data_IF_448064565694
#
_entry.id   IF_448064565694
#
_cell.length_a   1.000
_cell.length_b   1.000
_cell.length_c   1.000
_cell.angle_alpha   90.00
_cell.angle_beta   90.00
_cell.angle_gamma   90.00
#
_symmetry.space_group_name_H-M   'P 1'
#
loop_
_entity.id
_entity.type
_entity.pdbx_description
1 polymer ?
#
# COMPACT_ATOMS: atom_id res chain seq x y z
N UNK A 1 20.70 -0.21 13.35
CA UNK A 1 20.17 -1.15 12.35
C UNK A 1 20.37 -1.54 11.29
N UNK A 2 21.11 -1.13 10.63
CA UNK A 2 21.73 -1.33 9.46
C UNK A 2 22.31 -3.01 9.54
N UNK A 3 23.77 -3.02 10.33
CA UNK A 3 24.10 -4.10 10.78
C UNK A 3 22.81 -5.43 10.45
N UNK A 4 22.01 -5.40 11.57
CA UNK A 4 20.74 -6.39 11.42
C UNK A 4 20.26 -6.59 10.21
N UNK A 5 19.87 -5.60 9.50
CA UNK A 5 18.81 -5.90 8.11
C UNK A 5 19.66 -6.24 7.18
N UNK A 6 21.34 -5.90 7.13
CA UNK A 6 22.26 -6.52 6.27
C UNK A 6 22.48 -8.24 6.63
N UNK A 7 22.20 -8.31 7.76
CA UNK A 7 23.14 -9.94 8.52
C UNK A 7 21.32 -10.63 8.00
N UNK A 8 19.82 -9.84 7.84
CA UNK A 8 19.41 -11.32 6.93
C UNK A 8 19.01 -10.79 5.85
N UNK A 9 19.92 -10.16 4.98
CA UNK A 9 19.57 -10.57 3.65
C UNK A 9 18.53 -9.51 3.46
N UNK A 10 18.04 -8.44 3.79
CA UNK A 10 16.64 -7.53 3.95
C UNK A 10 17.30 -5.95 2.68
N UNK A 11 18.69 -5.73 2.66
CA UNK A 11 19.05 -4.90 1.85
C UNK A 11 19.37 -4.56 0.61
N UNK A 12 18.79 -4.18 -0.10
CA UNK A 12 19.02 -4.11 -1.32
C UNK A 12 20.73 -2.87 -1.72
N UNK A 13 21.42 -3.18 -2.68
CA UNK A 13 22.82 -2.67 -2.64
C UNK A 13 22.55 -1.19 -3.42
N UNK A 14 21.31 -0.96 -3.80
CA UNK A 14 21.17 -0.20 -5.10
C UNK A 14 20.03 0.96 -4.85
N UNK A 15 18.79 -0.02 -5.14
CA UNK A 15 17.53 0.31 -5.22
C UNK A 15 16.46 -0.23 -4.35
N UNK A 16 15.29 0.18 -4.34
CA UNK A 16 13.82 -0.20 -3.88
C UNK A 16 12.83 -0.34 -4.70
N UNK A 17 12.87 -1.71 -5.77
CA UNK A 17 12.11 -1.80 -7.01
C UNK A 17 10.89 -2.85 -6.57
N UNK A 18 9.79 -2.18 -5.85
CA UNK A 18 8.76 -3.09 -5.04
C UNK A 18 8.14 -3.87 -6.66
N UNK A 19 7.78 -5.17 -6.22
CA UNK A 19 7.05 -5.90 -7.71
C UNK A 19 7.60 -5.86 -8.73
N UNK A 20 8.93 -5.55 -8.72
CA UNK A 20 9.75 -5.62 -9.90
C UNK A 20 10.33 -7.09 -9.80
N UNK A 21 10.80 -7.50 -11.06
CA UNK A 21 11.80 -9.03 -11.07
C UNK A 21 13.11 -8.73 -10.49
N UNK A 22 13.72 -7.65 -10.60
CA UNK A 22 14.45 -7.06 -10.15
C UNK A 22 14.66 -7.18 -8.71
N UNK A 23 13.75 -6.77 -7.65
CA UNK A 23 13.69 -6.77 -6.46
C UNK A 23 14.14 -8.01 -5.42
N UNK A 24 15.41 -7.26 -4.78
CA UNK A 24 16.25 -8.08 -3.95
C UNK A 24 16.23 -6.96 -2.26
N UNK A 25 15.88 -6.54 -2.00
CA UNK A 25 15.33 -6.00 -0.48
C UNK A 25 15.48 -4.22 -0.60
N UNK A 26 15.49 -3.76 0.02
CA UNK A 26 15.01 -2.33 0.23
C UNK A 26 16.33 -1.89 0.76
N UNK A 27 16.45 0.04 0.09
CA UNK A 27 17.05 0.68 0.59
C UNK A 27 16.34 1.41 1.89
N UNK A 28 17.51 1.67 3.13
CA UNK A 28 16.93 2.42 3.75
C UNK A 28 16.77 3.44 4.31
N UNK A 29 15.64 4.07 4.63
CA UNK A 29 15.27 5.73 4.13
C UNK A 29 15.25 6.44 5.24
N UNK A 30 15.07 7.81 5.46
CA UNK A 30 15.08 8.38 6.81
C UNK A 30 13.93 9.50 6.99
N UNK A 31 13.43 9.74 7.82
CA UNK A 31 12.41 10.83 7.79
C UNK A 31 11.17 10.36 9.12
N UNK A 32 10.75 12.10 8.87
CA UNK A 32 9.18 11.98 10.10
C UNK A 32 8.26 12.79 9.04
N UNK A 33 7.03 12.07 9.67
CA UNK A 33 5.83 12.62 8.87
C UNK A 33 4.66 12.85 9.91
N UNK A 34 3.72 13.87 9.54
CA UNK A 34 2.39 14.15 10.94
C UNK A 34 1.36 14.77 9.76
N UNK A 35 0.03 14.01 10.44
CA UNK A 35 -1.13 14.03 9.77
C UNK A 35 -1.97 14.71 11.27
N UNK A 36 -2.58 16.27 10.42
CA UNK A 36 -3.74 16.71 11.04
C UNK A 36 -4.96 15.77 11.51
N UNK A 37 -5.23 15.06 11.82
CA UNK A 37 -7.02 14.49 12.11
C UNK A 37 -7.75 15.32 12.95
N UNK A 38 -8.93 15.37 11.91
CA UNK A 38 -10.20 15.92 13.32
C UNK A 38 -11.51 15.20 12.26
N UNK A 39 -12.18 15.10 13.25
CA UNK A 39 -13.83 14.91 12.58
C UNK A 39 -14.41 15.30 11.26
N UNK A 40 -14.93 14.62 10.68
CA UNK A 40 -15.01 14.92 9.08
C UNK A 40 -16.01 16.22 9.45
N UNK A 41 -17.26 15.67 10.31
CA UNK A 41 -18.14 17.14 10.43
C UNK A 41 -17.97 18.13 10.84
N UNK A 42 -16.84 18.31 11.82
CA UNK A 42 -15.85 19.20 12.22
C UNK A 42 -15.44 19.83 11.89
N UNK A 43 -14.57 19.06 10.57
CA UNK A 43 -13.51 19.86 9.21
C UNK A 43 -14.20 20.77 8.71
N UNK A 44 -15.53 19.89 8.36
CA UNK A 44 -16.68 20.42 7.03
C UNK A 44 -17.22 22.13 7.63
N UNK A 45 -17.66 22.01 9.25
CA UNK A 45 -17.86 22.84 9.62
C UNK A 45 -16.99 24.35 10.08
N UNK A 46 -15.97 23.40 10.27
CA UNK A 46 -14.75 25.03 10.49
C UNK A 46 -14.18 25.57 9.10
N UNK A 47 -14.84 24.45 7.48
CA UNK A 47 -14.29 25.03 7.05
C UNK A 47 -12.95 24.92 6.53
N UNK A 48 -12.34 23.84 7.38
CA UNK A 48 -10.91 23.50 6.97
C UNK A 48 -10.68 22.58 5.51
N UNK A 49 -9.32 22.75 5.15
CA UNK A 49 -8.73 22.08 4.11
C UNK A 49 -9.46 20.83 4.04
N UNK A 50 -9.72 20.00 3.15
CA UNK A 50 -9.70 18.24 3.42
C UNK A 50 -9.08 17.78 2.18
N UNK A 51 -7.80 17.26 2.95
CA UNK A 51 -7.08 16.32 1.95
C UNK A 51 -7.41 15.12 1.66
N UNK A 52 -8.26 14.28 2.25
CA UNK A 52 -8.89 12.86 2.08
C UNK A 52 -9.62 12.38 3.56
N UNK A 53 -10.13 11.57 3.72
CA UNK A 53 -11.01 10.98 4.57
C UNK A 53 -10.93 9.42 4.75
N UNK A 54 -10.24 9.62 5.88
CA UNK A 54 -9.84 8.35 6.39
C UNK A 54 -11.26 7.30 7.12
N UNK A 55 -11.42 6.34 6.05
CA UNK A 55 -12.55 5.63 6.41
C UNK A 55 -12.88 4.61 7.28
N UNK A 56 -11.66 3.49 7.32
CA UNK A 56 -11.34 2.47 8.14
C UNK A 56 -10.03 2.17 8.12
N UNK A 57 -9.57 1.62 9.63
CA UNK A 57 -8.45 1.40 9.86
C UNK A 57 -8.33 0.14 10.24
N UNK A 58 -7.91 -1.51 9.74
CA UNK A 58 -7.99 -2.68 9.82
C UNK A 58 -6.41 -3.13 10.67
N UNK A 59 -6.47 -3.59 11.80
CA UNK A 59 -5.25 -4.05 12.06
C UNK A 59 -5.28 -5.55 12.70
N UNK A 60 -3.59 -6.10 12.44
CA UNK A 60 -3.70 -7.54 12.57
C UNK A 60 -2.39 -8.53 13.50
N UNK A 61 -2.70 -9.47 13.91
CA UNK A 61 -1.14 -9.89 14.03
C UNK A 61 -1.27 -11.49 13.61
N UNK A 62 -0.23 -11.81 12.99
CA UNK A 62 0.53 -13.17 12.32
C UNK A 62 0.34 -13.97 13.40
N UNK A 63 0.50 -13.82 14.45
CA UNK A 63 0.29 -14.63 15.69
C UNK A 63 1.65 -16.14 15.78
N UNK A 64 1.41 -17.25 15.60
CA UNK A 64 2.20 -18.49 15.37
C UNK A 64 2.31 -18.38 14.24
N UNK A 65 3.46 -18.00 13.53
CA UNK A 65 4.37 -18.57 12.10
C UNK A 65 5.33 -18.96 12.01
N UNK A 66 5.47 -19.04 10.58
CA UNK A 66 6.87 -19.57 10.19
C UNK A 66 8.15 -18.86 11.30
N UNK A 67 7.92 -17.98 11.25
CA UNK A 67 9.46 -17.09 11.87
C UNK A 67 8.42 -15.24 11.50
N UNK A 68 9.74 -14.72 12.33
CA UNK A 68 9.26 -13.30 12.98
C UNK A 68 9.39 -12.17 11.61
N UNK A 69 10.12 -12.94 10.54
CA UNK A 69 10.48 -12.25 8.97
C UNK A 69 9.36 -12.86 8.17
N UNK A 70 8.59 -13.43 8.34
CA UNK A 70 7.88 -14.32 7.27
C UNK A 70 6.64 -14.07 7.13
N UNK A 71 6.29 -13.16 5.88
CA UNK A 71 5.19 -12.71 5.88
C UNK A 71 4.08 -14.13 6.20
N UNK A 72 2.59 -13.63 6.69
CA UNK A 72 1.45 -14.37 6.90
C UNK A 72 0.14 -14.10 5.71
N UNK A 73 -0.10 -14.38 4.58
CA UNK A 73 -1.46 -14.30 4.13
C UNK A 73 -2.45 -13.85 5.02
N UNK A 74 -2.57 -14.98 6.00
CA UNK A 74 -3.94 -14.92 6.66
C UNK A 74 -3.55 -13.26 7.71
N UNK A 75 -2.78 -13.23 8.07
CA UNK A 75 -2.39 -11.65 8.89
C UNK A 75 -2.88 -10.56 8.35
N UNK A 76 -2.24 -10.65 6.71
CA UNK A 76 -2.16 -9.19 5.95
C UNK A 76 -3.86 -9.55 5.71
N UNK A 77 -4.53 -10.04 5.30
CA UNK A 77 -5.59 -10.57 4.65
C UNK A 77 -6.53 -9.90 6.08
N UNK A 78 -6.23 -10.53 7.19
CA UNK A 78 -7.47 -9.94 8.35
C UNK A 78 -7.03 -8.23 8.39
N UNK A 79 -6.06 -7.87 8.30
CA UNK A 79 -5.77 -6.67 8.87
C UNK A 79 -6.77 -5.59 7.05
N UNK A 80 -6.71 -5.98 6.00
CA UNK A 80 -6.93 -5.26 4.31
C UNK A 80 -8.71 -5.59 4.86
N UNK A 81 -9.20 -6.76 5.08
CA UNK A 81 -10.42 -6.95 5.25
C UNK A 81 -11.21 -6.60 6.40
N UNK A 82 -10.39 -6.08 7.56
CA UNK A 82 -11.23 -5.11 8.84
C UNK A 82 -11.29 -4.16 8.29
N UNK A 83 -10.45 -3.27 7.47
CA UNK A 83 -10.77 -1.94 7.04
C UNK A 83 -11.23 -1.75 6.37
N UNK A 84 -11.84 -2.32 5.26
CA UNK A 84 -12.89 -2.12 4.27
C UNK A 84 -14.11 -2.40 4.65
N UNK A 85 -14.38 -3.24 5.56
CA UNK A 85 -15.30 -3.78 6.61
C UNK A 85 -15.82 -2.20 7.30
N UNK A 86 -14.88 -1.66 8.29
CA UNK A 86 -15.34 -0.63 9.19
C UNK A 86 -14.93 0.43 8.30
N UNK A 87 -14.59 0.82 7.04
CA UNK A 87 -14.87 1.50 5.60
C UNK A 87 -16.16 1.76 5.22
N UNK A 88 -16.98 0.64 5.05
CA UNK A 88 -18.34 0.46 4.62
C UNK A 88 -18.71 0.56 3.45
N UNK A 89 -17.29 0.11 2.43
CA UNK A 89 -17.66 -0.06 1.06
C UNK A 89 -16.70 -0.78 0.62
N UNK A 90 -17.07 -1.51 -0.74
CA UNK A 90 -16.41 -2.65 -1.21
C UNK A 90 -14.93 -2.14 -1.72
N UNK A 91 -14.24 -3.66 -1.67
CA UNK A 91 -12.37 -3.23 -2.05
C UNK A 91 -13.01 -3.49 -3.83
N UNK A 92 -13.88 -3.04 -4.80
CA UNK A 92 -13.96 -3.55 -6.10
C UNK A 92 -14.55 -1.68 -6.52
N UNK A 93 -14.27 -1.03 -5.19
CA UNK A 93 -14.42 0.25 -5.54
C UNK A 93 -12.60 1.43 -5.74
N UNK A 94 -11.84 0.64 -5.09
CA UNK A 94 -10.51 0.86 -4.86
C UNK A 94 -9.91 0.77 -5.95
N UNK A 95 -9.13 1.89 -6.16
CA UNK A 95 -8.62 1.83 -7.59
C UNK A 95 -6.65 2.37 -7.61
N UNK A 96 -6.24 2.45 -6.05
CA UNK A 96 -5.18 2.81 -5.70
C UNK A 96 -4.97 2.18 -4.74
N UNK A 97 -4.00 0.84 -4.43
CA UNK A 97 -3.03 0.77 -3.04
C UNK A 97 -1.67 1.07 -2.71
N UNK A 98 -1.32 1.95 -2.18
CA UNK A 98 -0.25 1.99 -1.83
C UNK A 98 0.10 1.13 -0.94
N UNK A 99 1.60 -0.24 -1.07
CA UNK A 99 1.22 -1.10 -0.48
C UNK A 99 2.66 -0.92 0.43
N UNK A 100 2.72 -2.21 1.17
CA UNK A 100 3.97 -2.38 2.08
C UNK A 100 4.99 -2.30 1.13
N UNK A 101 5.10 -3.00 0.06
CA UNK A 101 6.01 -3.00 -1.17
C UNK A 101 7.53 -2.89 -0.81
N UNK A 102 8.24 -3.76 0.04
CA UNK A 102 9.23 -4.11 0.61
C UNK A 102 10.38 -4.29 -0.56
N UNK A 103 10.29 -4.63 -1.60
CA UNK A 103 11.18 -5.12 -2.76
C UNK A 103 11.60 -6.64 -2.62
N UNK A 104 11.58 -7.26 -1.84
CA UNK A 104 11.49 -8.51 -1.87
C UNK A 104 10.86 -9.51 -2.65
N UNK A 105 11.38 -10.20 -3.30
CA UNK A 105 10.58 -10.99 -4.29
C UNK A 105 8.89 -11.71 -3.81
N UNK A 106 9.69 -12.71 -2.24
CA UNK A 106 8.61 -13.27 -1.66
C UNK A 106 7.86 -12.14 -0.96
N UNK A 107 8.30 -11.25 -0.91
CA UNK A 107 7.39 -10.35 0.24
C UNK A 107 6.51 -10.03 -0.28
N UNK A 108 6.59 -9.23 -1.90
CA UNK A 108 5.74 -8.27 -2.40
C UNK A 108 4.98 -9.79 -3.44
N UNK A 109 5.35 -10.80 -3.51
CA UNK A 109 4.60 -11.68 -4.13
C UNK A 109 3.29 -12.17 -2.96
N UNK A 110 3.90 -12.31 -1.84
CA UNK A 110 2.83 -12.70 -0.73
C UNK A 110 2.06 -11.63 -0.51
N UNK A 111 2.27 -10.32 -0.97
CA UNK A 111 1.53 -8.98 -0.15
C UNK A 111 0.36 -9.14 -1.30
N UNK A 112 0.74 -9.36 -2.85
CA UNK A 112 -0.38 -8.95 -4.31
C UNK A 112 -0.94 -10.35 -3.79
N UNK A 113 -0.51 -11.76 -3.34
CA UNK A 113 -1.46 -12.82 -3.00
C UNK A 113 -2.64 -12.25 -1.84
N UNK A 114 -2.22 -12.05 -1.26
CA UNK A 114 -3.09 -11.40 -0.03
C UNK A 114 -4.22 -10.28 -0.61
N UNK A 115 -3.50 -9.27 -1.38
CA UNK A 115 -4.87 -8.61 -1.82
C UNK A 115 -5.28 -8.87 -2.70
N UNK A 116 -5.22 -10.13 -4.02
CA UNK A 116 -5.76 -10.26 -4.87
C UNK A 116 -7.27 -11.21 -4.14
N UNK A 117 -6.77 -11.98 -3.17
CA UNK A 117 -8.03 -12.65 -2.41
C UNK A 117 -8.71 -11.66 -1.71
N UNK A 118 -8.87 -10.42 -1.48
CA UNK A 118 -9.60 -9.36 -0.81
C UNK A 118 -10.32 -8.86 -2.16
N UNK A 119 -9.47 -8.73 -3.02
CA UNK A 119 -9.81 -7.85 -4.58
C UNK A 119 -10.42 -9.14 -5.40
N UNK A 120 -10.89 -10.24 -5.12
CA UNK A 120 -11.43 -10.95 -5.83
C UNK A 120 -12.55 -11.08 -6.79
N UNK A 121 -13.44 -10.33 -6.49
CA UNK A 121 -14.68 -9.57 -7.40
C UNK A 121 -14.26 -8.61 -8.31
N UNK A 122 -13.18 -8.03 -8.25
CA UNK A 122 -12.33 -6.89 -9.40
C UNK A 122 -11.86 -7.86 -10.53
N UNK A 123 -12.25 -7.55 -11.72
CA UNK A 123 -11.83 -8.33 -12.73
C UNK A 123 -10.51 -8.25 -12.63
N UNK A 124 -9.66 -9.19 -13.52
CA UNK A 124 -8.16 -8.85 -13.53
C UNK A 124 -7.88 -8.14 -15.24
N UNK A 125 -6.32 -7.95 -14.81
CA UNK A 125 -6.63 -6.88 -15.49
C UNK A 125 -5.70 -5.32 -14.82
N UNK A 126 -5.84 -4.38 -15.79
CA UNK A 126 -4.83 -3.26 -15.21
C UNK A 126 -6.23 -2.30 -14.70
N UNK A 127 -6.99 -2.69 -14.00
CA UNK A 127 -8.01 -2.26 -12.83
C UNK A 127 -7.63 -1.36 -11.76
N UNK A 128 -6.76 -1.84 -10.89
CA UNK A 128 -6.17 -1.49 -9.98
C UNK A 128 -4.42 -0.85 -9.48
N UNK A 129 -4.22 0.12 -9.27
CA UNK A 129 -2.47 0.52 -9.85
C UNK A 129 -2.37 0.03 -8.17
N UNK A 130 -1.25 0.00 -8.26
CA UNK A 130 -0.49 -0.89 -7.17
C UNK A 130 1.10 0.02 -7.32
N UNK A 131 1.57 0.28 -5.55
CA UNK A 131 3.16 0.69 -5.64
C UNK A 131 3.16 1.27 -4.29
N UNK A 132 4.99 1.42 -4.30
CA UNK A 132 4.73 1.84 -2.69
C UNK A 132 6.27 2.99 -2.69
N UNK A 133 5.73 3.90 -1.81
CA UNK A 133 6.78 5.38 -1.68
C UNK A 133 8.32 4.55 -1.24
N UNK A 134 8.22 3.55 -1.05
CA UNK A 134 9.92 2.91 -0.67
C UNK A 134 10.51 2.70 -2.02
N UNK A 135 9.74 3.21 -3.39
CA UNK A 135 11.01 3.23 -4.46
C UNK A 135 11.35 4.33 -4.80
N UNK A 136 10.50 5.00 -3.96
CA UNK A 136 10.64 6.87 -3.75
C UNK A 136 11.95 7.29 -3.22
N UNK A 137 11.72 7.09 -1.52
CA UNK A 137 12.92 7.49 -0.52
C UNK A 137 12.58 6.07 -0.05
N UNK A 138 12.74 5.53 0.23
CA UNK A 138 13.46 3.77 0.73
C UNK A 138 12.81 3.69 1.89
N UNK A 139 12.97 2.68 2.60
CA UNK A 139 11.88 2.20 3.60
C UNK A 139 12.45 3.06 5.00
N UNK A 140 11.55 3.77 5.44
CA UNK A 140 11.86 4.62 6.56
C UNK A 140 11.42 3.93 7.82
N UNK A 141 11.00 2.32 7.95
CA UNK A 141 10.84 2.14 9.41
C UNK A 141 9.62 2.44 10.01
N UNK A 142 9.68 2.92 11.41
CA UNK A 142 8.30 3.22 11.62
C UNK A 142 7.69 4.52 11.25
N UNK A 143 8.16 5.52 10.38
CA UNK A 143 8.01 6.04 9.55
C UNK A 143 6.84 5.92 8.29
N UNK A 144 7.27 4.59 7.78
CA UNK A 144 6.86 3.83 6.43
C UNK A 144 5.45 4.29 6.24
N UNK A 145 4.15 3.89 7.15
CA UNK A 145 3.46 4.20 7.26
C UNK A 145 2.72 5.15 7.19
N UNK A 146 2.96 6.38 7.59
CA UNK A 146 2.73 7.67 6.98
C UNK A 146 3.20 8.45 6.14
N UNK A 147 4.41 7.57 5.91
CA UNK A 147 4.75 8.38 4.18
C UNK A 147 3.77 7.70 3.30
N UNK A 148 3.79 6.97 3.31
CA UNK A 148 2.72 6.31 2.37
C UNK A 148 1.21 6.95 2.10
N UNK A 149 0.25 6.78 3.74
CA UNK A 149 -0.65 7.66 4.02
C UNK A 149 -0.41 9.23 3.55
N UNK A 150 0.62 9.56 3.89
CA UNK A 150 0.94 11.16 3.36
C UNK A 150 0.80 11.00 1.43
N UNK A 151 1.27 10.16 0.70
CA UNK A 151 1.43 9.96 -0.39
C UNK A 151 0.43 9.67 -1.10
N UNK A 152 -0.87 8.81 -0.31
CA UNK A 152 -2.02 8.56 -1.23
C UNK A 152 -3.08 9.66 -0.78
N UNK A 153 -2.76 10.48 0.32
CA UNK A 153 -3.76 11.31 0.33
C UNK A 153 -3.19 12.66 -0.42
N UNK A 154 -2.11 13.09 -0.93
CA UNK A 154 -1.79 13.94 -1.71
C UNK A 154 -1.76 13.69 -3.13
N UNK A 155 -1.69 12.16 -3.22
CA UNK A 155 -2.69 11.22 -4.85
C UNK A 155 -3.84 11.83 -4.46
N UNK A 156 -5.09 11.78 -3.84
CA UNK A 156 -6.25 11.45 -4.22
C UNK A 156 -6.56 13.27 -4.09
N UNK A 157 -5.73 14.15 -3.10
CA UNK A 157 -6.27 15.48 -3.31
C UNK A 157 -6.05 16.19 -4.84
N UNK A 158 -4.74 16.05 -5.12
CA UNK A 158 -3.85 16.34 -6.75
C UNK A 158 -4.94 15.26 -7.87
N UNK A 159 -5.17 14.55 -7.23
CA UNK A 159 -6.29 13.69 -8.69
C UNK A 159 -5.03 12.89 -9.46
N UNK A 160 -4.13 12.08 -9.23
CA UNK A 160 -3.17 11.75 -9.42
C UNK A 160 -2.68 10.56 -9.23
N UNK A 161 -2.54 9.24 -10.31
CA UNK A 161 -2.02 8.15 -9.17
C UNK A 161 -1.02 7.93 -9.58
N UNK A 162 0.35 8.87 -8.88
CA UNK A 162 1.80 8.40 -8.69
C UNK A 162 2.05 7.25 -9.76
N UNK A 163 3.40 7.40 -10.36
CA UNK A 163 4.17 6.44 -10.88
C UNK A 163 4.86 5.56 -10.04
N UNK A 164 5.07 4.32 -10.52
CA UNK A 164 6.44 3.62 -9.34
C UNK A 164 7.90 3.80 -9.52
N UNK A 165 8.94 4.49 -9.05
CA UNK A 165 10.26 4.58 -9.81
C UNK A 165 10.82 3.50 -9.62
N UNK A 166 11.63 3.38 -10.70
CA UNK A 166 12.61 1.87 -11.21
C UNK A 166 12.10 0.65 -11.33
N UNK A 167 10.60 0.71 -11.39
CA UNK A 167 9.63 -0.54 -11.95
C UNK A 167 10.08 -0.97 -13.63
N UNK A 168 10.37 -1.78 -14.17
CA UNK A 168 10.88 -2.21 -15.26
C UNK A 168 10.25 -3.31 -15.62
N UNK A 169 10.64 -4.17 -14.83
CA UNK A 169 9.38 -5.69 -15.54
C UNK A 169 8.86 -6.37 -14.18
N UNK A 170 7.35 -6.63 -14.46
CA UNK A 170 6.51 -7.45 -12.99
C UNK A 170 7.54 -8.95 -12.96
N UNK A 171 7.30 -8.99 -11.17
CA UNK A 171 7.70 -10.35 -10.84
C UNK A 171 7.09 -11.46 -11.43
N UNK A 172 8.10 -12.38 -11.56
CA UNK A 172 7.92 -13.31 -12.83
C UNK A 172 7.33 -14.58 -11.09
N UNK A 173 7.26 -14.70 -10.40
CA UNK A 173 6.75 -15.35 -9.23
C UNK A 173 4.59 -15.08 -9.15
N UNK A 174 4.51 -13.97 -9.97
CA UNK A 174 3.13 -13.59 -10.11
C UNK A 174 2.58 -13.90 -11.18
N UNK A 175 1.25 -14.23 -10.89
CA UNK A 175 0.71 -14.68 -12.65
C UNK A 175 -0.05 -13.08 -13.01
N UNK A 176 0.05 -12.06 -13.12
CA UNK A 176 -0.52 -10.67 -13.47
C UNK A 176 -1.46 -10.83 -14.22
N UNK A 177 -1.81 -12.05 -15.20
CA UNK A 177 -2.75 -11.95 -16.13
C UNK A 177 -4.16 -12.46 -14.92
N UNK A 178 -3.88 -13.08 -13.52
CA UNK A 178 -5.09 -13.58 -13.22
C UNK A 178 -5.37 -12.56 -11.94
N UNK A 179 -4.79 -11.18 -11.99
CA UNK A 179 -4.90 -10.74 -10.56
C UNK A 179 -5.56 -8.83 -11.46
N UNK A 180 -5.92 -8.67 -10.31
CA UNK A 180 -6.58 -6.90 -11.15
C UNK A 180 -5.68 -5.57 -10.86
N UNK A 181 -4.20 -5.80 -10.43
CA UNK A 181 -3.24 -5.06 -10.20
C UNK A 181 -2.27 -5.00 -11.16
N UNK A 182 -1.93 -3.69 -11.37
CA UNK A 182 -0.96 -3.24 -12.17
C UNK A 182 0.06 -2.15 -11.96
N UNK A 183 1.32 -2.25 -12.25
CA UNK A 183 2.18 -1.20 -11.96
C UNK A 183 2.44 0.16 -12.48
N UNK A 184 1.87 1.40 -12.12
CA UNK A 184 2.28 2.65 -13.19
C UNK A 184 3.86 2.78 -13.33
N UNK A 185 3.91 3.42 -14.62
CA UNK A 185 5.22 3.80 -14.38
C UNK A 185 5.19 5.35 -15.21
N UNK A 186 4.46 5.67 -15.09
CA UNK A 186 3.80 7.38 -15.80
C UNK A 186 2.76 7.25 -14.66
N UNK A 187 3.02 8.99 -14.23
CA UNK A 187 1.44 9.54 -13.88
C UNK A 187 0.33 9.73 -14.58
N UNK A 188 -0.53 8.90 -13.92
CA UNK A 188 -2.14 8.85 -14.19
C UNK A 188 -3.14 9.88 -13.98
N UNK A 189 -3.83 10.61 -14.47
CA UNK A 189 -4.99 11.75 -14.61
C UNK A 189 -5.65 10.52 -13.61
N UNK A 190 -6.36 10.84 -12.10
CA UNK A 190 -7.01 9.51 -11.38
C UNK A 190 -8.55 10.54 -11.58
N UNK A 191 -9.73 10.28 -12.83
CA UNK A 191 -10.63 10.54 -12.90
C UNK A 191 -11.71 9.91 -11.75
N UNK A 192 -12.82 10.70 -11.59
CA UNK A 192 -13.96 10.33 -10.78
C UNK A 192 -14.29 8.59 -11.58
N UNK A 193 -14.75 8.08 -11.07
CA UNK A 193 -15.24 6.19 -11.33
C UNK A 193 -16.94 6.70 -11.98
N UNK A 194 -16.78 5.99 -13.19
CA UNK A 194 -17.95 6.40 -13.74
C UNK A 194 -19.68 5.88 -13.30
N UNK A 195 -19.62 5.37 -12.03
CA UNK A 195 -20.14 5.09 -11.01
C UNK A 195 -20.58 6.24 -9.98
N UNK A 196 -19.71 7.27 -10.20
CA UNK A 196 -20.11 8.60 -9.14
C UNK A 196 -19.37 8.40 -8.10
N UNK A 197 -18.93 7.18 -7.79
CA UNK A 197 -17.96 7.06 -6.56
C UNK A 197 -16.96 8.10 -6.03
N UNK A 198 -16.74 8.42 -5.15
CA UNK A 198 -15.17 8.79 -4.69
C UNK A 198 -14.68 7.92 -5.19
N UNK A 199 -13.37 8.86 -5.23
CA UNK A 199 -11.76 7.85 -5.59
C UNK A 199 -11.42 7.26 -4.32
N UNK A 200 -11.36 6.53 -4.38
CA UNK A 200 -10.75 5.36 -2.82
C UNK A 200 -9.23 4.60 -3.08
N UNK A 201 -9.01 4.58 -2.17
CA UNK A 201 -7.55 3.75 -1.99
C UNK A 201 -7.04 3.01 -0.33
N UNK A 202 -6.09 2.22 -0.74
CA UNK A 202 -6.06 1.69 0.29
C UNK A 202 -4.24 1.78 0.38
N UNK A 203 -3.96 2.02 1.63
CA UNK A 203 -2.39 2.16 2.62
C UNK A 203 -2.01 0.54 3.53
N UNK A 204 -1.24 -0.23 3.03
CA UNK A 204 -0.48 -1.46 3.77
C UNK A 204 0.79 -1.32 4.68
N UNK A 205 0.94 -1.59 6.52
CA UNK A 205 2.12 -1.07 6.54
C UNK A 205 2.35 -2.49 7.49
N UNK A 206 2.89 -3.24 6.83
CA UNK A 206 2.86 -5.08 7.45
C UNK A 206 4.45 -4.79 8.42
N UNK A 207 4.14 -5.17 9.78
CA UNK A 207 5.57 -4.72 10.12
C UNK A 207 6.33 -6.38 10.56
N UNK A 208 7.93 -6.19 10.43
CA UNK A 208 8.40 -7.34 11.18
C UNK A 208 8.17 -7.73 12.83
N UNK A 209 8.23 -9.14 12.72
CA UNK A 209 6.95 -8.95 14.16
C UNK A 209 5.80 -9.63 14.16
N UNK A 210 5.07 -9.52 12.59
CA UNK A 210 3.63 -9.77 12.32
C UNK A 210 2.64 -8.92 12.78
N UNK A 211 2.87 -7.79 13.34
CA UNK A 211 2.00 -6.61 13.38
C UNK A 211 1.63 -5.87 11.68
N UNK A 212 0.27 -6.15 11.46
CA UNK A 212 -0.37 -5.66 10.12
C UNK A 212 -1.02 -4.77 10.30
N UNK A 213 -0.81 -3.67 9.60
CA UNK A 213 -1.56 -2.50 9.38
C UNK A 213 -2.57 -2.31 7.72
N UNK A 214 -3.75 -1.89 8.02
CA UNK A 214 -4.11 -1.30 6.55
C UNK A 214 -5.01 -0.52 6.58
N UNK A 215 -4.94 0.88 5.85
CA UNK A 215 -6.35 2.28 5.86
C UNK A 215 -6.81 2.07 4.72
N UNK A 216 -8.41 2.64 4.81
CA UNK A 216 -8.83 2.83 3.54
C UNK A 216 -9.45 4.21 4.04
N UNK A 217 -9.13 5.04 2.62
CA UNK A 217 -8.74 6.11 2.06
C UNK A 217 -10.17 6.50 0.84
N UNK A 218 -10.63 7.82 1.45
CA UNK A 218 -11.76 8.01 0.00
C UNK A 218 -11.41 9.98 0.03
N UNK A 219 -11.62 10.05 -1.08
CA UNK A 219 -11.31 11.63 -1.32
C UNK A 219 -12.80 12.61 -1.04
N UNK A 220 -12.00 13.61 -0.48
CA UNK A 220 -13.27 14.08 -0.12
C UNK A 220 -13.80 15.24 -1.20
#
# INVERSE_FOLDING_TARGET
>A
TYAKFSAIGALSPSHSTPFDSGANGFVMGEGSGALLLKRLGDAISDGDTIYGVIRGVGASSDGRGKGITAPSIRGQKQAVSRAYSQAGFDPTSVELIEAHGTSTKVGDATELGTLSEVFSEVASGDNVAVGSIKSQIGHLKAAAGIAGILKTILALHHRTIPPSAGFQNPNETVDWTKIPFFVPTVPREWTVPNTGSPRRAGVSAFGFGGTNFHVALEAF
#
